data_IF_676525433090
#
_entry.id   IF_676525433090
#
_cell.length_a   1.000
_cell.length_b   1.000
_cell.length_c   1.000
_cell.angle_alpha   90.00
_cell.angle_beta   90.00
_cell.angle_gamma   90.00
#
_symmetry.space_group_name_H-M   'P 1'
#
loop_
_entity.id
_entity.type
_entity.pdbx_description
1 polymer ?
#
# COMPACT_ATOMS: atom_id res chain seq x y z
N UNK A 1 12.03 -8.71 8.70
CA UNK A 1 11.28 -9.58 9.59
C UNK A 1 10.98 -9.16 11.09
N UNK A 2 9.63 -9.15 11.63
CA UNK A 2 9.59 -8.80 12.50
C UNK A 2 10.30 -8.92 13.67
N UNK A 3 10.73 -8.62 14.38
CA UNK A 3 11.77 -9.05 15.56
C UNK A 3 11.40 -9.38 16.96
N UNK A 4 9.83 -8.61 17.09
CA UNK A 4 9.22 -8.57 17.82
C UNK A 4 8.65 -10.03 18.51
N UNK A 5 8.87 -10.46 19.94
CA UNK A 5 8.40 -12.05 19.81
C UNK A 5 6.79 -12.08 19.94
N UNK A 6 6.30 -11.14 20.09
CA UNK A 6 4.60 -11.03 20.15
C UNK A 6 4.09 -11.17 19.14
N UNK A 7 4.60 -10.35 18.53
CA UNK A 7 4.03 -10.05 16.92
C UNK A 7 4.75 -11.30 16.08
N UNK A 8 5.65 -11.86 16.37
CA UNK A 8 6.25 -13.39 15.68
C UNK A 8 5.35 -14.37 16.28
N UNK A 9 4.95 -14.46 17.68
CA UNK A 9 3.88 -15.53 18.69
C UNK A 9 2.52 -15.24 17.51
N UNK A 10 2.23 -14.13 17.31
CA UNK A 10 0.27 -14.10 16.80
C UNK A 10 0.05 -14.72 16.03
N UNK A 11 0.96 -14.30 14.82
CA UNK A 11 1.21 -14.73 13.58
C UNK A 11 2.19 -15.90 12.64
N UNK A 12 2.09 -16.65 14.58
CA UNK A 12 3.10 -18.17 14.02
C UNK A 12 4.50 -18.18 13.66
N UNK A 13 5.33 -17.00 13.23
CA UNK A 13 6.81 -16.61 13.06
C UNK A 13 7.42 -18.08 14.01
N UNK A 14 7.43 -18.13 14.69
CA UNK A 14 8.08 -18.01 15.98
C UNK A 14 8.37 -19.80 16.29
N UNK A 15 7.14 -20.47 15.64
CA UNK A 15 7.45 -21.78 15.08
C UNK A 15 8.34 -22.17 14.08
N UNK A 16 8.82 -21.47 13.71
CA UNK A 16 10.04 -21.54 12.46
C UNK A 16 11.55 -20.87 12.87
N UNK A 17 12.60 -21.67 12.96
CA UNK A 17 13.81 -21.27 13.37
C UNK A 17 14.48 -20.02 12.64
N UNK A 18 14.40 -20.27 10.72
CA UNK A 18 15.18 -19.84 10.32
C UNK A 18 14.06 -18.77 9.16
N UNK A 19 14.63 -17.29 8.87
CA UNK A 19 14.14 -16.34 7.91
C UNK A 19 13.42 -17.09 7.06
N UNK A 20 14.57 -18.03 5.89
CA UNK A 20 13.84 -18.95 5.26
C UNK A 20 12.42 -19.49 5.38
N UNK A 21 12.06 -20.07 6.33
CA UNK A 21 10.84 -21.15 6.84
C UNK A 21 10.03 -19.82 7.25
N UNK A 22 10.32 -18.71 8.32
CA UNK A 22 8.97 -17.66 8.48
C UNK A 22 8.99 -17.10 7.05
N UNK A 23 10.06 -16.55 6.01
CA UNK A 23 9.39 -16.02 4.43
C UNK A 23 8.76 -16.65 4.21
N UNK A 24 8.43 -18.05 3.90
CA UNK A 24 7.97 -18.71 3.18
C UNK A 24 6.13 -19.36 4.36
N UNK A 25 6.07 -19.29 5.23
CA UNK A 25 5.20 -19.06 6.38
C UNK A 25 4.16 -17.31 5.36
N UNK A 26 5.14 -16.43 5.91
CA UNK A 26 4.25 -15.15 5.21
C UNK A 26 3.96 -15.40 3.16
N UNK A 27 4.52 -15.65 2.53
CA UNK A 27 4.08 -16.82 1.62
C UNK A 27 2.73 -17.21 1.02
N UNK A 28 2.60 -18.08 2.17
CA UNK A 28 1.58 -18.99 1.96
C UNK A 28 0.30 -17.81 3.12
N UNK A 29 0.07 -16.75 3.67
CA UNK A 29 -0.99 -15.91 4.13
C UNK A 29 -1.38 -14.98 3.05
N UNK A 30 -0.19 -14.70 2.30
CA UNK A 30 -0.35 -13.90 1.13
C UNK A 30 -1.48 -14.69 0.01
N UNK A 31 -1.10 -15.96 -0.19
CA UNK A 31 -1.38 -16.98 -1.36
C UNK A 31 -3.11 -16.56 -0.80
N UNK A 32 -3.20 -16.98 0.69
CA UNK A 32 -5.33 -16.94 1.02
C UNK A 32 -5.60 -16.10 0.57
N UNK A 33 -4.88 -14.62 0.94
CA UNK A 33 -5.74 -13.24 0.69
C UNK A 33 -6.20 -13.12 -0.81
N UNK A 34 -4.88 -13.19 -1.54
CA UNK A 34 -5.37 -12.74 -2.98
C UNK A 34 -5.93 -14.07 -3.61
N UNK A 35 -6.61 -14.78 -2.82
CA UNK A 35 -7.63 -15.66 -3.32
C UNK A 35 -9.13 -15.62 -2.65
N UNK A 36 -9.29 -14.19 -2.04
CA UNK A 36 -10.05 -14.05 -0.78
C UNK A 36 -10.89 -14.94 -0.20
N UNK A 37 -9.82 -15.45 0.43
CA UNK A 37 -10.03 -16.67 0.94
C UNK A 37 -10.84 -16.04 2.58
N UNK A 38 -11.57 -16.45 2.59
CA UNK A 38 -12.50 -15.53 4.59
C UNK A 38 -11.77 -16.02 5.35
N UNK A 39 -11.70 -15.03 6.28
CA UNK A 39 -10.61 -14.76 7.58
C UNK A 39 -11.35 -16.25 8.64
N UNK A 40 -12.61 -16.35 8.59
CA UNK A 40 -13.62 -17.62 9.44
C UNK A 40 -12.83 -18.39 8.68
N UNK A 41 -13.30 -18.86 7.70
CA UNK A 41 -12.45 -19.95 7.29
C UNK A 41 -11.29 -21.00 7.56
N UNK A 42 -10.51 -19.06 7.19
CA UNK A 42 -8.33 -19.50 7.58
C UNK A 42 -8.90 -20.07 9.23
N UNK A 43 -9.44 -19.43 10.15
CA UNK A 43 -9.61 -19.40 11.43
C UNK A 43 -10.72 -20.88 11.92
N UNK A 44 -11.24 -21.35 11.05
CA UNK A 44 -11.98 -22.39 11.31
C UNK A 44 -10.81 -24.20 10.61
N UNK A 45 -10.61 -23.68 9.57
CA UNK A 45 -9.75 -24.72 9.29
C UNK A 45 -8.08 -24.62 9.93
N UNK A 46 -7.77 -23.49 11.09
CA UNK A 46 -6.69 -23.70 12.28
C UNK A 46 -7.18 -24.92 13.48
N UNK A 47 -8.46 -24.21 13.76
CA UNK A 47 -9.39 -25.22 14.76
C UNK A 47 -9.51 -26.24 14.70
N UNK A 48 -9.39 -26.83 13.26
CA UNK A 48 -10.10 -28.39 13.16
C UNK A 48 -8.86 -28.77 12.63
N UNK A 49 -8.09 -28.41 12.46
CA UNK A 49 -6.31 -28.96 11.97
C UNK A 49 -6.34 -29.60 10.53
N UNK A 50 -7.51 -28.92 9.73
CA UNK A 50 -7.21 -29.02 8.36
C UNK A 50 -6.70 -28.11 7.31
N UNK A 51 -5.99 -26.91 8.06
CA UNK A 51 -5.43 -25.66 7.70
C UNK A 51 -4.54 -26.24 6.18
N UNK A 52 -3.75 -27.44 6.58
CA UNK A 52 -2.79 -27.43 5.13
C UNK A 52 -3.31 -28.32 4.22
N UNK A 53 -4.77 -29.27 4.42
CA UNK A 53 -5.64 -29.50 3.65
C UNK A 53 -5.98 -28.71 2.37
N UNK A 54 -6.16 -27.57 3.81
CA UNK A 54 -7.21 -26.80 2.36
C UNK A 54 -6.59 -25.59 2.01
N UNK A 55 -4.89 -25.35 2.74
CA UNK A 55 -4.38 -24.67 1.50
C UNK A 55 -3.73 -25.08 0.79
N UNK A 56 -3.54 -26.68 0.37
CA UNK A 56 -3.12 -27.51 -0.84
C UNK A 56 -4.37 -27.33 -1.54
N UNK A 57 -5.56 -27.44 -1.66
CA UNK A 57 -6.62 -27.27 -2.03
C UNK A 57 -6.79 -26.04 -2.94
N UNK A 58 -6.62 -24.79 -1.77
CA UNK A 58 -7.07 -23.44 -2.41
C UNK A 58 -5.73 -23.17 -3.43
N UNK A 59 -4.43 -23.65 -3.13
CA UNK A 59 -3.51 -23.70 -4.19
C UNK A 59 -3.01 -24.26 -5.47
N UNK A 60 -3.85 -25.88 -5.21
CA UNK A 60 -3.89 -26.81 -6.44
C UNK A 60 -4.60 -26.06 -7.59
N UNK A 61 -5.39 -24.92 -7.78
CA UNK A 61 -6.15 -24.61 -8.27
C UNK A 61 -5.30 -23.03 -9.15
N UNK A 62 -4.38 -23.15 -8.99
CA UNK A 62 -2.98 -22.16 -9.54
C UNK A 62 -2.16 -23.39 -10.34
N UNK A 63 -1.80 -23.51 -11.45
CA UNK A 63 -0.77 -24.34 -12.04
C UNK A 63 0.53 -23.31 -11.79
N UNK A 64 1.24 -24.54 -11.61
CA UNK A 64 2.97 -24.05 -11.88
C UNK A 64 4.13 -24.67 -10.81
N UNK A 65 3.47 -24.16 -9.44
CA UNK A 65 4.82 -24.03 -8.20
C UNK A 65 4.61 -24.78 -6.61
N UNK A 66 4.20 -26.39 -7.34
CA UNK A 66 3.61 -27.34 -6.18
C UNK A 66 4.79 -27.77 -5.17
N UNK A 67 6.28 -26.80 -5.44
CA UNK A 67 7.18 -26.98 -4.63
C UNK A 67 7.86 -26.62 -3.04
N UNK A 68 7.00 -25.38 -3.13
CA UNK A 68 7.20 -24.35 -1.68
C UNK A 68 6.01 -24.73 -0.83
N UNK A 69 4.61 -25.45 -1.11
CA UNK A 69 3.75 -26.08 0.02
C UNK A 69 4.12 -27.42 0.43
N UNK A 70 4.65 -27.69 -0.05
CA UNK A 70 4.80 -29.47 0.45
C UNK A 70 6.12 -29.24 1.20
N UNK A 71 7.47 -28.49 1.22
CA UNK A 71 8.35 -28.03 2.65
C UNK A 71 8.22 -27.62 3.61
N UNK A 72 7.40 -26.63 3.42
CA UNK A 72 6.38 -26.17 5.17
C UNK A 72 6.29 -27.47 5.46
N UNK A 73 5.09 -28.05 4.97
CA UNK A 73 3.82 -28.64 5.41
C UNK A 73 4.34 -30.48 5.70
N UNK A 74 5.41 -30.48 5.46
CA UNK A 74 6.14 -31.73 6.08
C UNK A 74 7.29 -31.41 7.27
N UNK A 75 7.11 -30.16 7.71
CA UNK A 75 7.64 -29.88 8.95
C UNK A 75 6.48 -29.44 9.88
N UNK A 76 5.45 -29.17 9.97
CA UNK A 76 4.14 -28.85 10.57
C UNK A 76 3.91 -30.42 11.43
N UNK A 77 3.93 -31.60 10.57
CA UNK A 77 3.70 -32.74 11.31
C UNK A 77 4.70 -32.78 12.62
N UNK A 78 5.28 -32.41 13.15
CA UNK A 78 6.35 -32.38 14.71
C UNK A 78 5.79 -31.22 15.56
N UNK A 79 4.98 -30.84 15.92
CA UNK A 79 4.54 -29.38 17.06
C UNK A 79 3.64 -30.09 17.78
N UNK A 80 3.61 -30.71 18.87
CA UNK A 80 2.79 -30.70 19.74
C UNK A 80 2.01 -29.49 20.65
N UNK A 81 0.66 -29.87 20.54
CA UNK A 81 -0.60 -29.14 21.17
C UNK A 81 0.19 -28.35 22.32
N UNK A 82 0.01 -26.68 21.85
CA UNK A 82 -0.04 -25.79 23.04
C UNK A 82 -0.90 -25.08 22.95
N UNK A 83 -2.17 -24.07 23.27
CA UNK A 83 -2.69 -23.42 22.72
C UNK A 83 -2.59 -21.88 23.40
N UNK A 84 -2.24 -21.00 22.31
CA UNK A 84 -2.83 -19.62 22.35
C UNK A 84 -3.67 -19.57 21.55
N UNK A 85 -4.82 -18.57 21.39
CA UNK A 85 -5.61 -17.99 20.50
C UNK A 85 -4.79 -16.85 19.74
N UNK A 86 -4.27 -17.69 18.75
CA UNK A 86 -3.96 -16.78 17.38
C UNK A 86 -4.58 -15.89 16.62
N UNK A 87 -4.39 -14.68 16.88
CA UNK A 87 -4.63 -13.38 16.20
C UNK A 87 -4.36 -13.35 14.53
N UNK A 88 -5.36 -13.92 14.05
CA UNK A 88 -5.12 -13.84 12.14
C UNK A 88 -4.35 -12.32 11.71
N UNK A 89 -3.33 -11.84 11.06
CA UNK A 89 -2.81 -10.76 10.59
C UNK A 89 -4.36 -9.74 10.50
N UNK A 90 -5.38 -10.17 9.91
CA UNK A 90 -6.29 -9.32 9.69
C UNK A 90 -7.08 -8.37 10.70
N UNK A 91 -6.64 -9.12 11.84
CA UNK A 91 -6.95 -9.02 13.22
C UNK A 91 -6.54 -8.28 14.35
N UNK A 92 -5.12 -7.47 13.93
CA UNK A 92 -4.38 -7.04 14.50
C UNK A 92 -4.61 -5.58 14.59
N UNK A 93 -4.98 -5.56 16.01
CA UNK A 93 -5.50 -4.00 16.76
C UNK A 93 -4.03 -3.73 17.21
N UNK A 94 -3.85 -2.15 17.16
CA UNK A 94 -5.05 -1.52 16.26
C UNK A 94 -4.42 -1.40 14.50
N UNK A 95 -5.35 -0.91 14.05
CA UNK A 95 -5.27 -0.98 12.99
C UNK A 95 -4.40 -0.42 11.59
N UNK A 96 -3.50 0.56 12.39
CA UNK A 96 -2.08 1.00 12.08
C UNK A 96 -1.07 0.19 11.72
N UNK A 97 -1.31 -1.07 12.74
CA UNK A 97 -0.23 -2.20 13.18
C UNK A 97 -0.67 -3.26 12.24
N UNK A 98 -1.66 -3.25 11.59
CA UNK A 98 -2.21 -4.41 10.68
C UNK A 98 -1.77 -3.61 8.83
N UNK A 99 -1.68 -2.33 8.94
CA UNK A 99 -2.01 -1.91 7.97
C UNK A 99 -0.06 -1.76 7.99
N UNK A 100 0.59 -1.06 8.64
CA UNK A 100 1.79 -1.29 8.28
C UNK A 100 2.57 -2.83 8.49
N UNK A 101 1.98 -4.25 9.00
CA UNK A 101 2.23 -5.30 8.89
C UNK A 101 2.30 -5.86 7.40
N UNK A 102 1.43 -5.27 6.90
CA UNK A 102 1.08 -5.73 5.24
C UNK A 102 2.20 -4.66 4.63
N UNK A 103 2.73 -3.27 4.74
CA UNK A 103 3.43 -2.90 4.33
C UNK A 103 5.43 -4.25 4.36
N UNK A 104 5.25 -3.90 5.73
CA UNK A 104 6.27 -5.12 5.75
C UNK A 104 7.04 -6.21 4.96
N UNK A 105 5.43 -6.64 4.79
CA UNK A 105 5.23 -8.19 3.94
C UNK A 105 5.38 -7.66 3.05
N UNK A 106 5.10 -6.36 1.70
CA UNK A 106 4.81 -6.33 0.63
C UNK A 106 6.82 -5.64 0.66
N UNK A 107 7.43 -5.35 1.63
CA UNK A 107 8.84 -4.79 1.04
C UNK A 107 9.62 -5.90 1.32
N UNK A 108 9.57 -7.45 2.10
CA UNK A 108 9.80 -8.65 1.99
C UNK A 108 10.03 -9.44 0.79
N UNK A 109 8.29 -8.88 -0.20
CA UNK A 109 8.62 -9.74 -1.65
C UNK A 109 9.10 -8.80 -2.65
N UNK A 110 9.64 -7.34 -2.63
CA UNK A 110 10.33 -6.30 -3.04
C UNK A 110 9.35 -6.28 -4.07
N UNK A 111 8.00 -5.95 -3.39
CA UNK A 111 6.82 -5.76 -4.11
C UNK A 111 6.13 -4.01 -3.61
N UNK A 112 5.06 -3.91 -4.45
CA UNK A 112 4.82 -2.14 -3.79
C UNK A 112 3.17 -2.81 -4.06
N UNK A 113 2.60 -1.95 -3.22
CA UNK A 113 0.85 -1.87 -3.23
C UNK A 113 0.37 -1.40 -4.26
N UNK A 114 -1.29 -2.20 -4.80
CA UNK A 114 -1.34 -1.42 -6.32
C UNK A 114 -2.55 -0.22 -5.83
N UNK A 115 -2.94 0.61 -6.55
CA UNK A 115 -3.96 1.55 -6.49
C UNK A 115 -5.55 0.87 -5.93
N UNK A 116 -5.62 -0.45 -6.43
CA UNK A 116 -6.89 -0.49 -5.73
C UNK A 116 -7.10 -1.25 -3.86
N UNK A 117 -6.01 -0.67 -3.38
CA UNK A 117 -5.07 -1.20 -2.22
C UNK A 117 -5.24 -0.23 -1.54
N UNK A 118 -6.20 0.04 0.03
CA UNK A 118 -6.04 1.33 0.90
C UNK A 118 -4.45 1.31 1.23
N UNK A 119 -3.50 0.04 1.37
CA UNK A 119 -1.93 0.90 1.45
C UNK A 119 -1.39 1.37 0.53
N UNK A 120 -1.99 1.62 -0.41
CA UNK A 120 -1.39 2.13 -1.49
C UNK A 120 -1.57 4.34 -1.38
N UNK A 121 -3.00 4.13 -1.05
CA UNK A 121 -3.09 5.42 -0.80
C UNK A 121 -2.69 5.87 0.57
N UNK A 122 -2.68 5.22 1.67
CA UNK A 122 -2.41 5.23 3.10
C UNK A 122 -0.97 5.75 3.27
N UNK A 123 -0.22 4.59 2.65
CA UNK A 123 1.42 5.18 2.21
C UNK A 123 2.11 6.26 1.61
N UNK A 124 1.02 6.60 0.68
CA UNK A 124 1.06 8.03 -0.13
C UNK A 124 1.99 7.63 -1.65
N UNK A 125 1.66 6.47 -2.01
CA UNK A 125 2.01 6.14 -3.43
C UNK A 125 1.07 7.30 -4.64
N UNK A 126 -0.19 7.95 -3.49
CA UNK A 126 -0.93 8.51 -4.51
C UNK A 126 -0.12 9.69 -4.67
N UNK A 127 1.13 10.46 -4.21
CA UNK A 127 1.57 11.79 -4.41
C UNK A 127 3.15 11.49 -5.35
N UNK A 128 3.17 10.07 -5.92
CA UNK A 128 4.32 9.90 -6.93
C UNK A 128 3.73 10.39 -8.43
N UNK A 129 4.37 11.56 -9.31
CA UNK A 129 4.24 11.96 -10.35
C UNK A 129 3.48 10.87 -11.97
N UNK A 130 4.45 9.77 -11.47
CA UNK A 130 4.15 8.10 -12.40
C UNK A 130 4.43 7.26 -11.61
N UNK A 131 3.94 5.97 -12.14
CA UNK A 131 4.36 4.48 -11.68
C UNK A 131 5.47 4.50 -11.94
N UNK A 132 6.42 5.00 -12.77
CA UNK A 132 7.71 4.78 -12.44
C UNK A 132 8.50 5.15 -11.27
N UNK A 133 8.21 6.52 -10.39
CA UNK A 133 8.48 6.95 -9.11
C UNK A 133 7.98 6.21 -7.88
N UNK A 134 7.00 5.16 -8.19
CA UNK A 134 6.29 4.31 -6.88
C UNK A 134 7.45 3.20 -6.92
N UNK A 135 8.06 2.35 -7.33
CA UNK A 135 9.53 1.78 -7.40
C UNK A 135 10.61 2.13 -6.42
N UNK A 136 10.98 3.96 -6.46
CA UNK A 136 11.57 4.31 -5.65
C UNK A 136 11.10 4.83 -4.11
N UNK A 137 9.65 4.75 -3.85
CA UNK A 137 8.86 4.67 -2.99
C UNK A 137 8.54 3.92 -2.08
N UNK A 138 8.47 2.59 -2.78
CA UNK A 138 8.73 1.35 -2.20
C UNK A 138 10.48 1.03 -1.43
N UNK A 139 11.16 1.17 -2.41
CA UNK A 139 12.92 1.16 -1.75
C UNK A 139 13.18 2.17 -0.83
N UNK A 140 12.01 3.40 -0.35
CA UNK A 140 12.88 4.22 0.54
C UNK A 140 11.52 2.99 2.33
N UNK A 141 10.62 2.72 1.61
CA UNK A 141 10.23 1.65 2.75
C UNK A 141 10.65 0.28 2.62
N UNK A 142 11.48 -0.15 2.03
CA UNK A 142 11.98 -1.49 2.12
C UNK A 142 13.72 -1.19 2.72
N UNK A 143 14.12 0.04 3.00
CA UNK A 143 15.22 0.33 3.22
C UNK A 143 15.00 0.43 4.82
N UNK A 144 13.76 1.03 5.03
CA UNK A 144 13.04 1.89 6.90
C UNK A 144 12.98 0.73 7.44
N UNK A 145 12.09 -0.54 6.70
CA UNK A 145 11.73 -1.78 7.50
C UNK A 145 12.53 -2.57 7.38
N UNK A 146 13.44 -2.76 6.54
CA UNK A 146 14.36 -4.32 6.49
C UNK A 146 15.90 -3.52 6.27
N UNK A 147 16.44 -2.60 6.32
CA UNK A 147 17.58 -1.94 6.07
C UNK A 147 18.18 -2.57 4.71
N UNK A 148 19.42 -2.57 4.35
CA UNK A 148 20.46 -2.91 3.56
C UNK A 148 20.40 -4.46 3.45
N UNK A 149 19.17 -5.24 3.92
CA UNK A 149 19.33 -6.51 3.46
C UNK A 149 19.17 -7.27 2.73
N UNK A 150 19.60 -6.32 1.34
CA UNK A 150 19.47 -7.04 0.10
C UNK A 150 19.91 -8.33 -0.24
N UNK A 151 20.55 -9.10 0.67
CA UNK A 151 21.55 -10.43 0.54
C UNK A 151 21.33 -11.17 1.43
N UNK A 152 20.16 -11.34 2.35
CA UNK A 152 20.35 -12.35 3.02
C UNK A 152 19.69 -13.62 2.86
N UNK A 153 20.93 -14.26 1.97
CA UNK A 153 19.84 -15.63 1.26
C UNK A 153 21.21 -15.64 0.02
N UNK A 154 21.97 -15.27 -0.29
CA UNK A 154 23.06 -15.03 -0.69
C UNK A 154 24.24 -15.81 0.03
N UNK A 155 24.76 -17.18 -0.62
CA UNK A 155 25.82 -18.13 0.03
C UNK A 155 26.63 -18.14 0.55
N UNK A 156 27.46 -17.86 1.10
CA UNK A 156 28.63 -17.14 2.13
C UNK A 156 29.71 -17.18 1.87
N UNK A 157 30.13 -17.65 0.19
CA UNK A 157 31.39 -17.77 -0.30
C UNK A 157 31.23 -16.30 -1.23
N UNK A 158 29.89 -16.26 -1.84
CA UNK A 158 29.62 -14.54 -2.64
C UNK A 158 29.29 -13.75 -1.68
N UNK A 159 29.10 -14.17 -0.29
CA UNK A 159 28.55 -12.42 0.74
C UNK A 159 30.17 -12.13 0.76
N UNK A 160 31.02 -12.72 0.90
CA UNK A 160 32.80 -12.10 1.24
C UNK A 160 33.37 -11.49 0.10
N UNK A 161 32.67 -11.19 -1.17
CA UNK A 161 33.10 -9.90 -2.09
C UNK A 161 32.50 -9.15 -2.53
N UNK A 162 31.42 -8.71 -1.53
CA UNK A 162 30.49 -7.99 -1.07
C UNK A 162 31.03 -7.35 -0.08
N UNK A 163 31.56 -5.58 -0.24
CA UNK A 163 31.59 -4.52 1.04
C UNK A 163 30.85 -5.01 2.04
N UNK A 164 30.48 -5.34 3.43
CA UNK A 164 30.00 -5.44 4.25
C UNK A 164 29.28 -4.23 4.46
N UNK A 165 28.36 -3.77 4.13
CA UNK A 165 27.57 -2.27 4.19
C UNK A 165 26.70 -2.83 5.97
N UNK A 166 26.88 -1.88 7.23
CA UNK A 166 27.02 -2.34 8.50
C UNK A 166 25.03 -2.90 8.05
N UNK A 167 24.65 -3.48 8.80
CA UNK A 167 22.91 -3.71 8.41
C UNK A 167 22.56 -2.55 9.87
N UNK A 168 22.11 -1.53 9.15
CA UNK A 168 21.09 -0.79 9.91
C UNK A 168 19.82 -1.08 9.57
N UNK A 169 19.64 -1.99 10.15
CA UNK A 169 17.76 -1.76 10.02
C UNK A 169 17.55 -0.73 10.64
N UNK A 170 16.78 0.55 10.10
CA UNK A 170 16.80 1.84 10.75
C UNK A 170 15.75 2.21 11.92
N UNK A 171 14.53 1.39 11.46
CA UNK A 171 13.01 1.15 12.07
C UNK A 171 12.68 -0.08 12.30
N UNK A 172 12.96 -0.15 14.16
CA UNK A 172 12.02 -1.48 14.88
C UNK A 172 10.44 -1.03 13.80
N UNK A 173 10.15 -2.48 14.01
CA UNK A 173 8.59 -2.34 12.89
C UNK A 173 7.37 -1.80 14.22
N UNK A 174 7.89 -1.87 15.57
CA UNK A 174 6.74 -0.89 16.32
C UNK A 174 7.03 0.64 16.54
N UNK A 175 8.48 1.02 16.17
CA UNK A 175 8.51 2.23 15.53
C UNK A 175 7.85 2.89 14.35
N UNK A 176 8.32 2.38 13.58
CA UNK A 176 7.43 2.74 12.06
C UNK A 176 5.71 2.43 12.61
N UNK A 177 4.86 1.28 12.93
CA UNK A 177 3.37 1.31 12.83
C UNK A 177 3.32 2.62 13.93
N UNK A 178 4.03 3.15 15.01
CA UNK A 178 3.83 3.65 16.09
C UNK A 178 3.54 5.45 15.82
N UNK A 179 4.99 5.14 14.41
CA UNK A 179 5.51 6.85 13.39
C UNK A 179 3.68 7.06 12.62
N UNK A 180 3.35 5.81 11.78
CA UNK A 180 2.62 6.05 11.03
C UNK A 180 1.18 6.28 12.04
N UNK A 181 0.68 5.55 13.03
CA UNK A 181 -0.26 5.64 13.58
C UNK A 181 -0.20 7.21 14.14
N UNK A 182 0.68 7.89 14.46
CA UNK A 182 0.85 9.03 15.05
C UNK A 182 0.98 10.68 14.22
N UNK A 183 1.05 10.15 12.44
CA UNK A 183 1.13 10.93 11.68
C UNK A 183 2.87 11.31 11.53
N UNK A 184 3.61 11.16 12.24
CA UNK A 184 4.52 11.16 12.59
C UNK A 184 6.20 10.63 11.81
N UNK A 185 5.78 10.15 10.99
CA UNK A 185 6.30 8.98 9.66
C UNK A 185 8.07 9.89 9.08
N UNK A 186 7.34 11.30 9.05
CA UNK A 186 8.55 12.04 8.64
C UNK A 186 9.74 12.47 10.08
N UNK A 187 9.13 11.90 10.86
CA UNK A 187 9.92 11.95 12.41
C UNK A 187 10.82 10.84 12.48
N UNK A 188 10.29 9.87 11.98
CA UNK A 188 11.16 8.19 11.95
C UNK A 188 11.71 8.62 10.93
N UNK A 189 11.45 8.90 9.39
CA UNK A 189 12.64 9.20 8.41
C UNK A 189 13.82 10.14 8.25
N UNK A 190 14.10 11.25 8.56
CA UNK A 190 14.61 12.26 8.35
C UNK A 190 15.84 11.76 9.79
N UNK A 191 15.88 11.40 11.12
CA UNK A 191 16.82 11.11 12.08
C UNK A 191 17.70 9.44 11.26
N UNK A 192 17.22 9.13 10.79
CA UNK A 192 17.51 7.71 10.06
C UNK A 192 17.99 7.65 8.61
N UNK A 193 18.54 9.11 8.57
CA UNK A 193 19.31 9.17 7.37
C UNK A 193 18.41 9.50 5.99
N UNK A 194 17.11 8.63 5.91
CA UNK A 194 16.41 9.22 4.76
C UNK A 194 15.66 10.41 4.25
N UNK A 195 15.99 11.50 5.33
CA UNK A 195 15.61 12.85 4.86
C UNK A 195 15.77 13.26 2.85
N UNK A 196 17.36 12.76 2.86
CA UNK A 196 17.98 13.11 1.12
C UNK A 196 16.54 11.90 -0.08
N UNK A 197 16.49 10.50 0.25
CA UNK A 197 15.56 9.67 -0.27
C UNK A 197 14.50 10.50 -0.11
N UNK A 198 13.66 10.52 0.71
CA UNK A 198 12.44 11.14 1.13
C UNK A 198 12.18 12.70 0.49
N UNK A 199 13.41 13.26 0.21
CA UNK A 199 12.74 14.92 -0.47
C UNK A 199 12.60 14.78 -2.25
N UNK A 200 13.15 13.41 -2.52
CA UNK A 200 12.67 13.44 -3.79
C UNK A 200 11.13 12.72 -4.08
N UNK A 201 10.32 13.26 -2.83
CA UNK A 201 9.11 12.92 -3.26
C UNK A 201 8.23 14.32 -2.59
N UNK A 202 7.81 15.01 -3.46
CA UNK A 202 7.65 16.43 -2.99
C UNK A 202 6.58 17.18 -2.34
N UNK A 203 5.35 16.06 -2.41
CA UNK A 203 4.43 16.15 -1.73
C UNK A 203 4.15 15.14 -0.74
N UNK A 204 4.74 13.81 -0.70
CA UNK A 204 4.53 13.22 0.73
C UNK A 204 4.84 13.71 1.84
N UNK A 205 5.58 15.03 2.46
CA UNK A 205 5.73 15.29 3.62
C UNK A 205 3.97 16.14 4.22
N UNK A 206 3.31 16.85 2.97
CA UNK A 206 2.23 17.53 3.00
C UNK A 206 1.36 15.94 2.54
N UNK A 207 1.26 15.38 2.62
CA UNK A 207 0.17 13.84 2.46
C UNK A 207 0.15 13.23 4.20
N UNK A 208 1.89 13.45 4.73
CA UNK A 208 1.85 13.19 6.20
C UNK A 208 1.66 13.38 7.19
N UNK A 209 1.57 14.82 6.48
CA UNK A 209 0.82 16.39 7.82
C UNK A 209 -0.59 16.04 8.34
N UNK A 210 -1.40 15.16 7.51
CA UNK A 210 -2.38 14.26 8.02
C UNK A 210 -2.51 12.99 8.71
N UNK A 211 -3.09 12.42 9.78
CA UNK A 211 -2.80 11.27 9.90
C UNK A 211 -3.72 10.02 9.48
N UNK A 212 -3.31 9.31 9.72
CA UNK A 212 -4.23 8.10 8.59
C UNK A 212 -5.40 7.89 8.63
N UNK A 213 -6.10 8.13 9.91
CA UNK A 213 -7.47 8.52 10.30
C UNK A 213 -7.82 10.01 10.27
N UNK A 214 -7.05 11.00 9.44
CA UNK A 214 -7.48 12.51 9.29
C UNK A 214 -7.88 12.09 7.85
N UNK A 215 -8.61 13.81 7.99
CA UNK A 215 -8.64 14.18 6.39
C UNK A 215 -7.30 14.49 5.60
N UNK A 216 -7.26 13.87 4.40
CA UNK A 216 -6.63 14.49 2.96
C UNK A 216 -7.34 15.32 2.46
N UNK A 217 -6.36 15.77 1.51
CA UNK A 217 -6.92 16.53 -0.04
C UNK A 217 -7.50 15.52 -1.12
N UNK A 218 -8.76 15.95 -1.13
CA UNK A 218 -9.28 15.40 -2.59
C UNK A 218 -8.90 14.91 -3.51
N UNK A 219 -7.48 15.71 -4.09
CA UNK A 219 -6.50 15.40 -5.14
C UNK A 219 -5.84 14.02 -5.15
N UNK A 220 -5.85 13.59 -3.75
CA UNK A 220 -5.19 12.36 -3.83
C UNK A 220 -6.44 11.10 -4.13
N UNK A 221 -7.40 11.46 -3.15
CA UNK A 221 -8.15 10.70 -4.42
C UNK A 221 -8.73 10.42 -5.36
N UNK A 222 -8.85 11.46 -5.76
CA UNK A 222 -8.22 11.95 -7.40
C UNK A 222 -7.39 11.19 -7.99
N UNK A 223 -6.52 11.25 -7.42
CA UNK A 223 -5.02 10.57 -8.21
C UNK A 223 -5.55 8.83 -7.97
N UNK A 224 -5.87 8.65 -7.00
CA UNK A 224 -5.98 7.14 -6.84
C UNK A 224 -7.16 6.70 -8.03
N UNK A 225 -8.30 7.25 -8.07
CA UNK A 225 -9.01 6.56 -8.90
C UNK A 225 -8.48 6.36 -10.08
N UNK A 226 -7.57 8.10 -10.43
CA UNK A 226 -7.15 7.54 -11.87
C UNK A 226 -6.03 6.88 -12.35
N UNK A 227 -5.86 6.15 -11.19
CA UNK A 227 -4.74 4.95 -10.87
C UNK A 227 -5.16 3.79 -11.34
N UNK A 228 -6.14 3.61 -10.73
CA UNK A 228 -7.22 2.52 -10.84
C UNK A 228 -7.47 2.27 -12.33
N UNK A 229 -7.78 2.99 -13.24
CA UNK A 229 -7.95 3.39 -14.38
C UNK A 229 -9.02 2.47 -14.91
N UNK A 230 -10.02 2.18 -13.78
CA UNK A 230 -11.12 0.94 -14.53
C UNK A 230 -12.83 1.59 -13.72
N UNK A 231 -13.53 2.52 -14.07
CA UNK A 231 -14.44 3.39 -13.60
C UNK A 231 -15.68 2.82 -13.51
N UNK A 232 -15.71 1.56 -14.32
CA UNK A 232 -16.93 0.33 -14.37
C UNK A 232 -16.86 -0.13 -12.86
N UNK A 233 -15.39 -0.99 -12.77
CA UNK A 233 -15.53 -2.05 -11.59
C UNK A 233 -15.14 -0.40 -9.93
N UNK A 234 -14.24 0.01 -10.41
CA UNK A 234 -14.35 1.49 -9.00
C UNK A 234 -14.72 2.99 -9.55
N UNK A 235 -16.16 3.07 -9.49
CA UNK A 235 -16.66 4.48 -9.82
C UNK A 235 -16.24 5.52 -9.04
N UNK A 236 -16.37 7.13 -9.41
CA UNK A 236 -15.99 8.03 -8.53
C UNK A 236 -16.42 8.10 -7.19
N UNK A 237 -15.66 7.83 -6.32
CA UNK A 237 -16.38 8.18 -4.69
C UNK A 237 -17.10 9.48 -5.07
N UNK A 238 -18.35 10.16 -3.53
CA UNK A 238 -18.85 10.79 -3.34
C UNK A 238 -17.98 12.44 -3.16
N UNK A 239 -16.76 12.37 -2.86
CA UNK A 239 -16.15 13.46 -2.63
C UNK A 239 -15.07 13.67 -4.16
N UNK A 240 -14.50 13.16 -4.47
CA UNK A 240 -14.65 13.64 -6.34
C UNK A 240 -15.25 13.50 -7.49
N UNK A 241 -16.61 12.87 -7.12
CA UNK A 241 -17.54 13.35 -7.80
C UNK A 241 -18.35 14.46 -7.35
N UNK A 242 -18.18 15.57 -6.36
CA UNK A 242 -18.53 16.92 -6.25
C UNK A 242 -16.95 17.64 -6.65
N UNK A 243 -16.34 17.20 -6.13
CA UNK A 243 -14.78 18.27 -6.23
C UNK A 243 -14.35 18.66 -7.68
N UNK A 244 -14.39 17.19 -8.37
CA UNK A 244 -13.66 17.10 -9.62
C UNK A 244 -15.04 16.91 -10.60
N UNK A 245 -16.05 17.27 -10.43
CA UNK A 245 -16.89 17.58 -11.47
C UNK A 245 -17.45 15.67 -12.48
N UNK A 246 -17.32 15.00 -11.70
CA UNK A 246 -17.67 13.81 -12.39
C UNK A 246 -19.26 13.28 -11.46
N UNK A 247 -19.55 14.55 -10.89
CA UNK A 247 -21.11 14.05 -10.94
C UNK A 247 -21.88 14.98 -11.75
N UNK A 248 -21.50 15.54 -12.76
CA UNK A 248 -21.97 16.10 -13.81
C UNK A 248 -21.67 14.83 -15.09
N UNK A 249 -21.18 14.16 -14.89
CA UNK A 249 -21.65 13.41 -16.01
C UNK A 249 -22.44 12.31 -16.38
N UNK A 250 -22.64 12.54 -17.15
CA UNK A 250 -24.39 11.74 -17.61
C UNK A 250 -24.27 10.75 -18.63
N UNK A 251 -22.59 10.35 -19.02
CA UNK A 251 -22.50 9.34 -19.32
C UNK A 251 -21.13 8.65 -19.74
N UNK A 252 -20.75 7.29 -19.46
CA UNK A 252 -18.95 6.37 -19.18
C UNK A 252 -18.65 7.19 -20.18
N UNK A 253 -18.54 7.62 -21.33
CA UNK A 253 -17.99 8.39 -22.34
C UNK A 253 -17.51 10.09 -21.86
N UNK A 254 -18.39 10.35 -21.11
CA UNK A 254 -18.35 11.66 -20.35
C UNK A 254 -17.36 11.76 -18.98
N UNK A 255 -17.46 10.47 -18.18
CA UNK A 255 -16.47 9.86 -17.31
C UNK A 255 -14.90 9.79 -18.08
N UNK A 256 -15.25 8.76 -18.99
CA UNK A 256 -13.73 8.73 -19.36
C UNK A 256 -13.13 10.12 -20.11
N UNK A 257 -13.47 10.65 -20.75
CA UNK A 257 -13.13 11.93 -20.98
C UNK A 257 -12.61 12.71 -20.01
N UNK A 258 -13.48 13.38 -19.31
CA UNK A 258 -13.07 14.08 -17.58
C UNK A 258 -12.17 13.26 -17.09
N UNK A 259 -11.40 11.83 -17.21
CA UNK A 259 -10.96 11.12 -16.67
C UNK A 259 -9.45 11.40 -17.39
N UNK A 260 -9.46 11.05 -18.30
CA UNK A 260 -8.19 11.44 -19.68
C UNK A 260 -7.36 13.05 -19.46
N UNK A 261 -8.89 13.79 -19.60
CA UNK A 261 -8.66 15.27 -18.91
C UNK A 261 -7.48 15.67 -17.71
N UNK A 262 -7.64 15.03 -16.76
CA UNK A 262 -7.49 15.13 -15.78
C UNK A 262 -5.84 14.71 -15.60
N UNK A 263 -5.94 13.41 -16.41
CA UNK A 263 -4.65 12.54 -16.41
C UNK A 263 -3.56 13.50 -16.92
N UNK A 264 -4.03 14.06 -18.22
CA UNK A 264 -3.15 14.97 -18.88
C UNK A 264 -3.13 16.54 -18.16
N UNK A 265 -3.66 16.46 -17.26
CA UNK A 265 -3.43 18.12 -16.24
C UNK A 265 -2.17 17.87 -15.52
N UNK A 266 -2.58 16.50 -14.35
CA UNK A 266 -1.49 16.62 -13.43
C UNK A 266 -0.42 15.85 -13.77
N UNK A 267 0.04 15.61 -15.13
CA UNK A 267 1.47 15.44 -15.97
C UNK A 267 1.91 16.71 -16.07
N UNK A 268 1.46 17.95 -15.90
CA UNK A 268 2.07 19.46 -16.17
C UNK A 268 1.60 20.16 -14.92
N UNK A 269 0.55 20.25 -14.22
CA UNK A 269 0.19 21.06 -13.10
C UNK A 269 0.39 19.94 -11.81
N UNK A 270 0.86 20.82 -10.84
CA UNK A 270 1.04 20.64 -9.43
C UNK A 270 -0.68 19.93 -9.04
N UNK A 271 -0.83 18.53 -8.42
CA UNK A 271 -1.81 18.36 -7.79
C UNK A 271 -2.02 19.26 -6.57
N UNK A 272 -1.31 19.71 -5.91
CA UNK A 272 -1.61 21.07 -5.20
C UNK A 272 -2.50 22.15 -5.24
N UNK A 273 -1.90 22.92 -6.64
CA UNK A 273 -2.41 23.97 -7.48
C UNK A 273 -3.57 23.62 -8.15
N UNK A 274 -4.25 22.46 -8.69
CA UNK A 274 -5.32 21.74 -8.90
C UNK A 274 -6.30 21.63 -7.69
N UNK A 275 -5.74 21.17 -6.29
CA UNK A 275 -6.62 21.13 -5.57
C UNK A 275 -7.13 22.55 -4.94
N UNK A 276 -6.06 23.84 -4.73
CA UNK A 276 -6.54 25.21 -5.12
C UNK A 276 -7.36 25.85 -5.86
N UNK A 277 -7.25 25.30 -6.97
CA UNK A 277 -7.98 25.64 -8.03
C UNK A 277 -9.26 24.89 -8.12
N UNK A 278 -9.85 23.77 -7.41
CA UNK A 278 -10.77 22.70 -7.11
C UNK A 278 -11.56 24.01 -5.94
N UNK A 279 -11.29 23.90 -5.16
CA UNK A 279 -11.94 25.18 -3.56
C UNK A 279 -12.03 26.46 -3.87
N UNK A 280 -11.33 27.03 -4.85
CA UNK A 280 -11.90 28.10 -5.35
C UNK A 280 -12.69 28.41 -6.35
N UNK A 281 -13.32 26.95 -6.67
CA UNK A 281 -14.38 27.05 -7.84
C UNK A 281 -13.52 27.65 -9.46
N UNK A 282 -12.39 27.20 -9.44
CA UNK A 282 -11.92 28.04 -10.98
C UNK A 282 -11.62 26.96 -11.45
N UNK A 283 -11.86 25.93 -11.64
CA UNK A 283 -11.25 24.50 -12.13
C UNK A 283 -11.14 24.57 -13.27
N UNK A 284 -12.77 25.13 -14.12
CA UNK A 284 -11.87 24.81 -15.57
C UNK A 284 -10.68 26.10 -16.19
N UNK A 285 -11.13 27.19 -15.91
CA UNK A 285 -9.92 28.46 -15.54
C UNK A 285 -8.70 27.66 -15.73
N UNK A 286 -8.16 26.74 -14.68
CA UNK A 286 -6.95 26.54 -14.11
C UNK A 286 -6.73 24.98 -15.47
N UNK A 287 -7.72 25.30 -15.44
CA UNK A 287 -7.70 23.69 -16.67
C UNK A 287 -7.23 24.64 -18.22
N UNK A 288 -7.97 24.97 -18.25
CA UNK A 288 -7.59 26.41 -19.43
C UNK A 288 -5.88 26.51 -20.13
N UNK A 289 -5.35 26.62 -18.97
CA UNK A 289 -4.07 27.02 -18.92
C UNK A 289 -3.08 26.08 -19.29
N UNK A 290 -3.65 24.80 -19.43
CA UNK A 290 -3.07 23.60 -19.35
C UNK A 290 -3.22 22.94 -21.22
N UNK A 291 -4.71 23.01 -21.74
CA UNK A 291 -5.23 21.99 -22.48
C UNK A 291 -6.33 23.43 -23.47
N UNK A 292 -6.49 23.31 -24.31
CA UNK A 292 -7.85 23.43 -24.73
C UNK A 292 -8.91 23.19 -24.84
N UNK A 293 -10.02 23.96 -23.82
CA UNK A 293 -10.94 23.76 -23.55
C UNK A 293 -11.63 24.20 -24.31
N UNK A 294 -13.60 23.26 -23.77
CA UNK A 294 -14.90 23.98 -24.89
C UNK A 294 -15.93 23.84 -23.27
N UNK A 295 -17.08 24.69 -24.70
CA UNK A 295 -18.22 24.53 -23.33
C UNK A 295 -18.64 23.10 -22.81
N UNK A 296 -18.54 22.21 -23.47
CA UNK A 296 -18.67 20.79 -22.82
C UNK A 296 -18.04 20.83 -21.36
N UNK A 297 -16.53 21.00 -21.66
CA UNK A 297 -15.72 20.85 -20.45
C UNK A 297 -16.05 21.78 -19.36
N UNK A 298 -15.99 23.00 -19.93
CA UNK A 298 -16.66 24.16 -18.71
C UNK A 298 -17.89 23.50 -17.71
N UNK A 299 -18.83 22.58 -18.68
CA UNK A 299 -20.11 21.86 -17.89
C UNK A 299 -19.54 21.06 -16.90
N UNK A 300 -19.03 20.36 -17.22
CA UNK A 300 -18.18 19.45 -16.49
C UNK A 300 -17.52 19.41 -15.33
N UNK A 301 -16.45 20.38 -15.33
CA UNK A 301 -15.71 20.90 -14.17
C UNK A 301 -16.59 21.55 -13.50
N UNK A 302 -17.60 22.04 -13.16
CA UNK A 302 -18.72 22.97 -12.28
C UNK A 302 -18.64 22.07 -10.93
N UNK A 303 -18.36 22.68 -9.54
CA UNK A 303 -18.24 22.27 -8.38
C UNK A 303 -18.82 23.24 -7.65
N UNK A 304 -19.02 22.52 -6.35
CA UNK A 304 -20.57 23.25 -5.16
C UNK A 304 -19.13 24.19 -4.50
N UNK A 305 -17.82 24.61 -4.69
CA UNK A 305 -17.47 25.58 -3.85
C UNK A 305 -17.52 27.13 -5.43
N UNK A 306 -18.24 27.01 -6.45
CA UNK A 306 -18.31 28.13 -7.43
C UNK A 306 -19.47 28.89 -6.69
N UNK A 307 -20.34 28.28 -5.67
CA UNK A 307 -21.56 28.96 -5.19
C UNK A 307 -21.40 29.57 -3.71
N UNK A 308 -20.32 30.49 -3.49
CA UNK A 308 -20.40 31.28 -2.59
C UNK A 308 -19.67 32.16 -2.96
N UNK A 309 -19.54 33.90 -2.35
CA UNK A 309 -20.64 34.42 -2.58
C UNK A 309 -20.66 35.77 -3.00
N UNK A 310 -21.99 36.22 -4.00
CA UNK A 310 -22.71 37.10 -4.45
C UNK A 310 -23.52 37.87 -3.24
#
# INVERSE_FOLDING_TARGET
MPDEEDVCADVGFNYFESFADKSKLLELYKGLWINNVPVEDIYKWQVEGSLVVNIKETDNTRRGDGANCNYILRRSTLVPRQRRPRQHFNELKPEAKRDCFYMLALCLHSANPNPTQANWFDFGYCTCDEEYYEGPLGGLYHKLLLGNNLFDGIPAHVARRIPRMKNIQTATFTEFWKAYESGTMIQLMDPEGFKHDRLQFPFLEEFFSSPPCGTHLSVWSLKQFLAMNNPAEFPPDPTISVDYGFMNCKTFMETCTLMELYKRLLRKASPLDLHEACVAGKLFEFAECFHKMDQAHRRLMKNFYSLGIE
#
